data_IF_290401654317
#
_entry.id   IF_290401654317
#
_cell.length_a   1.000
_cell.length_b   1.000
_cell.length_c   1.000
_cell.angle_alpha   90.00
_cell.angle_beta   90.00
_cell.angle_gamma   90.00
#
_symmetry.space_group_name_H-M   'P 1'
#
loop_
_entity.id
_entity.type
_entity.pdbx_description
1 polymer ?
#
# COMPACT_ATOMS: atom_id res chain seq x y z
N UNK A 1 -3.84 10.91 15.22
CA UNK A 1 -1.92 11.04 14.64
C UNK A 1 -1.39 9.77 15.67
N UNK A 2 -0.02 8.99 15.20
CA UNK A 2 0.11 7.82 15.69
C UNK A 2 0.86 8.31 17.19
N UNK A 3 0.58 9.43 17.80
CA UNK A 3 1.31 9.35 19.33
C UNK A 3 -0.41 9.43 20.06
N UNK A 4 -1.12 9.39 19.54
CA UNK A 4 -2.90 9.47 20.29
C UNK A 4 -2.96 7.95 20.41
N UNK A 5 -2.10 6.87 20.06
CA UNK A 5 -2.24 5.36 19.83
C UNK A 5 -1.58 4.28 20.47
N UNK A 6 -0.63 5.06 21.36
CA UNK A 6 0.61 3.86 21.90
C UNK A 6 1.52 3.38 20.72
N UNK A 7 1.56 3.36 19.47
CA UNK A 7 2.65 2.90 18.77
C UNK A 7 3.64 4.02 18.70
N UNK A 8 5.01 3.05 19.04
CA UNK A 8 6.00 4.31 18.17
C UNK A 8 6.40 4.12 17.15
N UNK A 9 6.11 5.34 16.27
CA UNK A 9 6.42 5.11 14.93
C UNK A 9 8.05 5.61 14.92
N UNK A 10 9.19 4.78 14.65
CA UNK A 10 10.25 4.70 14.48
C UNK A 10 10.78 5.61 12.56
N UNK A 11 10.97 6.66 12.83
CA UNK A 11 11.18 6.93 11.47
C UNK A 11 12.24 6.27 11.03
N UNK A 12 12.33 6.26 9.15
CA UNK A 12 13.82 5.55 8.45
C UNK A 12 14.94 6.00 8.78
N UNK A 13 15.69 5.05 8.93
CA UNK A 13 16.92 5.40 9.28
C UNK A 13 18.05 5.70 7.71
N UNK A 14 17.35 5.04 6.52
CA UNK A 14 17.98 5.11 5.51
C UNK A 14 17.14 5.72 4.12
N UNK A 15 16.97 5.56 3.11
CA UNK A 15 16.11 5.52 1.78
C UNK A 15 16.15 4.23 1.84
N UNK A 16 14.63 3.57 2.39
CA UNK A 16 14.51 1.71 1.54
C UNK A 16 14.15 1.98 0.40
N UNK A 17 14.15 1.09 -0.23
CA UNK A 17 13.75 0.24 -1.55
C UNK A 17 12.39 -0.68 -1.13
N UNK A 18 11.35 0.00 -1.06
CA UNK A 18 10.38 -0.73 -1.35
C UNK A 18 9.64 -1.61 -2.02
N UNK A 19 10.39 -1.67 -3.44
CA UNK A 19 9.69 -2.34 -4.66
C UNK A 19 9.52 -3.89 -4.11
N UNK A 20 10.46 -4.43 -3.33
CA UNK A 20 10.13 -5.99 -3.09
C UNK A 20 8.88 -6.08 -2.17
N UNK A 21 8.42 -5.20 -1.34
CA UNK A 21 7.48 -5.44 -0.69
C UNK A 21 6.06 -4.86 -1.08
N UNK A 22 6.10 -4.02 -1.86
CA UNK A 22 5.56 -3.68 -3.02
C UNK A 22 5.13 -4.48 -3.86
N UNK A 23 5.48 -5.63 -4.39
CA UNK A 23 5.26 -6.83 -5.69
C UNK A 23 4.82 -7.58 -4.33
N UNK A 24 5.17 -7.72 -3.26
CA UNK A 24 4.77 -8.64 -2.04
C UNK A 24 3.10 -8.38 -1.87
N UNK A 25 2.91 -7.26 -1.91
CA UNK A 25 1.47 -6.18 -1.90
C UNK A 25 0.59 -7.22 -2.57
N UNK A 26 0.92 -7.05 -4.23
CA UNK A 26 0.04 -7.78 -5.49
C UNK A 26 0.20 -8.93 -5.21
N UNK A 27 1.38 -10.15 -4.80
CA UNK A 27 0.93 -11.34 -4.94
C UNK A 27 0.38 -11.18 -3.80
N UNK A 28 0.33 -10.89 -2.61
CA UNK A 28 -0.64 -11.03 -1.66
C UNK A 28 -2.18 -11.08 -1.70
N UNK A 29 -2.04 -9.86 -2.71
CA UNK A 29 -3.80 -9.46 -3.58
C UNK A 29 -4.55 -10.62 -4.09
N UNK A 30 -3.23 -11.15 -5.55
CA UNK A 30 -3.55 -12.15 -6.05
C UNK A 30 -4.12 -13.47 -5.14
N UNK A 31 -3.21 -13.60 -4.12
CA UNK A 31 -3.62 -14.88 -3.45
C UNK A 31 -4.59 -14.40 -2.13
N UNK A 32 -5.53 -13.37 -2.11
CA UNK A 32 -6.89 -13.19 -1.61
C UNK A 32 -6.00 -12.98 -0.10
N UNK A 33 -4.97 -12.24 0.50
CA UNK A 33 -4.86 -12.35 1.80
C UNK A 33 -4.32 -10.72 2.11
N UNK A 34 -4.51 -9.96 1.44
CA UNK A 34 -3.79 -8.39 1.17
C UNK A 34 -4.09 -8.08 2.51
N UNK A 35 -5.13 -8.23 3.44
CA UNK A 35 -5.18 -7.74 4.39
C UNK A 35 -4.51 -7.78 5.14
N UNK A 36 -4.21 -9.04 5.52
CA UNK A 36 -2.88 -9.77 6.91
C UNK A 36 -2.28 -9.47 6.32
N UNK A 37 -1.44 -9.39 5.29
CA UNK A 37 -0.04 -9.21 4.79
C UNK A 37 0.42 -7.95 4.83
N UNK A 38 -0.79 -7.13 4.29
CA UNK A 38 -0.47 -5.49 4.54
C UNK A 38 -0.04 -4.62 6.40
N UNK A 39 -1.40 -5.62 7.19
CA UNK A 39 -0.87 -5.35 8.07
C UNK A 39 0.29 -5.82 9.26
N UNK A 40 0.58 -6.82 8.52
CA UNK A 40 2.23 -7.58 9.49
C UNK A 40 3.30 -7.04 8.58
N UNK A 41 3.37 -6.17 7.17
CA UNK A 41 4.61 -5.58 6.95
C UNK A 41 4.59 -4.30 7.23
N UNK A 42 3.65 -3.49 7.07
CA UNK A 42 3.23 -2.43 8.13
C UNK A 42 3.67 -2.34 9.58
N UNK A 43 3.22 -3.29 10.43
CA UNK A 43 3.81 -3.34 11.75
C UNK A 43 5.20 -3.56 12.25
N UNK A 44 5.45 -4.64 11.30
CA UNK A 44 6.65 -5.37 11.71
C UNK A 44 8.17 -4.00 11.47
N UNK A 45 7.83 -3.48 10.03
CA UNK A 45 8.68 -2.33 9.35
C UNK A 45 8.53 -1.51 10.08
N UNK A 46 7.73 -0.72 10.67
CA UNK A 46 7.51 0.44 11.83
C UNK A 46 8.31 0.17 13.11
N UNK A 47 7.66 -1.16 13.78
CA UNK A 47 9.04 -1.31 14.77
C UNK A 47 10.63 -1.66 14.68
N UNK A 48 11.22 -1.98 13.18
CA UNK A 48 12.18 -2.21 12.66
C UNK A 48 12.58 -3.67 12.93
N UNK A 49 11.23 -4.93 12.93
CA UNK A 49 11.26 -6.47 13.17
C UNK A 49 11.52 -6.93 11.32
N UNK A 50 11.26 -5.95 10.48
CA UNK A 50 11.14 -6.47 8.86
C UNK A 50 12.41 -6.15 8.19
N UNK A 51 12.75 -6.59 7.17
CA UNK A 51 13.75 -6.33 6.22
C UNK A 51 12.97 -6.21 4.87
N UNK A 52 12.33 -5.00 4.48
CA UNK A 52 11.73 -5.11 3.24
C UNK A 52 12.46 -5.01 2.04
N UNK A 53 13.54 -5.33 2.00
CA UNK A 53 14.44 -5.04 0.68
C UNK A 53 15.09 -6.55 0.68
N UNK A 54 14.31 -7.42 1.42
CA UNK A 54 14.99 -9.15 0.94
C UNK A 54 13.89 -10.02 0.88
N UNK A 55 13.86 -11.12 -0.22
CA UNK A 55 12.73 -11.48 -0.74
C UNK A 55 12.39 -12.35 -0.07
N UNK A 56 12.86 -12.96 0.97
CA UNK A 56 13.32 -14.55 1.57
C UNK A 56 12.53 -14.31 2.86
N UNK A 57 12.48 -12.58 3.40
CA UNK A 57 11.52 -12.08 4.61
C UNK A 57 10.66 -11.98 3.82
N UNK A 58 10.22 -11.12 2.96
CA UNK A 58 8.89 -10.89 2.88
C UNK A 58 8.27 -12.22 2.19
N UNK A 59 8.90 -13.50 1.59
CA UNK A 59 8.26 -14.53 1.48
C UNK A 59 7.54 -14.79 2.83
N UNK A 60 8.45 -14.46 3.75
CA UNK A 60 7.94 -15.56 5.39
C UNK A 60 6.90 -14.54 5.24
N UNK A 61 7.08 -13.22 5.22
CA UNK A 61 5.22 -12.32 5.77
C UNK A 61 4.26 -13.01 5.13
N UNK A 62 4.40 -13.61 3.41
CA UNK A 62 2.99 -13.79 2.52
C UNK A 62 2.90 -15.22 3.06
N UNK A 63 3.30 -16.45 3.72
CA UNK A 63 3.33 -17.35 4.25
C UNK A 63 2.49 -17.52 5.22
N UNK A 64 3.14 -16.58 6.39
CA UNK A 64 2.23 -16.05 7.46
C UNK A 64 1.06 -15.24 7.88
N UNK A 65 0.75 -14.77 6.61
CA UNK A 65 -0.72 -14.23 5.93
C UNK A 65 -1.73 -14.93 5.10
N UNK A 66 -0.94 -16.07 4.85
CA UNK A 66 -1.66 -17.60 4.48
C UNK A 66 -1.58 -17.42 3.01
N UNK A 67 -0.71 -16.79 2.36
CA UNK A 67 -0.30 -17.41 0.65
C UNK A 67 0.34 -18.55 0.80
N UNK A 68 -0.41 -19.09 -0.99
CA UNK A 68 0.74 -19.96 -1.55
C UNK A 68 1.88 -19.67 -1.93
N UNK A 69 3.29 -19.94 -1.00
CA UNK A 69 4.48 -18.76 -2.09
C UNK A 69 5.15 -19.65 -2.79
N UNK A 70 4.30 -20.96 -3.70
CA UNK A 70 5.28 -21.51 -4.15
C UNK A 70 6.03 -20.53 -5.83
N UNK A 71 5.18 -19.49 -5.67
CA UNK A 71 5.48 -19.43 -7.07
C UNK A 71 5.57 -18.12 -6.95
N UNK A 72 6.24 -17.64 -5.61
CA UNK A 72 6.79 -15.99 -5.28
C UNK A 72 7.79 -15.89 -5.84
N UNK A 73 8.59 -16.65 -5.78
CA UNK A 73 10.08 -16.26 -6.63
C UNK A 73 9.92 -15.39 -8.16
N UNK A 74 9.76 -16.17 -8.68
CA UNK A 74 9.28 -16.54 -10.11
C UNK A 74 8.24 -15.45 -10.51
N UNK A 75 7.23 -14.84 -9.90
CA UNK A 75 6.29 -14.07 -9.65
C UNK A 75 7.12 -12.63 -9.66
N UNK A 76 8.25 -12.56 -8.84
CA UNK A 76 9.01 -11.48 -7.93
C UNK A 76 9.90 -10.83 -9.00
N UNK A 77 10.42 -12.01 -9.91
CA UNK A 77 11.77 -11.23 -10.84
C UNK A 77 10.38 -11.48 -12.08
N UNK A 78 9.38 -12.04 -12.69
CA UNK A 78 8.62 -11.56 -13.86
C UNK A 78 7.61 -10.62 -13.47
N UNK A 79 6.25 -11.09 -13.59
CA UNK A 79 5.04 -10.85 -14.09
C UNK A 79 4.74 -9.80 -12.74
N UNK A 80 5.24 -9.98 -11.20
CA UNK A 80 5.39 -9.24 -10.43
C UNK A 80 5.75 -8.00 -10.18
N UNK A 81 7.18 -7.79 -11.05
CA UNK A 81 8.18 -6.61 -11.90
C UNK A 81 8.01 -5.98 -12.47
N UNK A 82 7.16 -6.59 -13.39
CA UNK A 82 6.36 -5.91 -14.73
C UNK A 82 5.17 -5.35 -14.27
N UNK A 83 4.02 -5.74 -13.41
CA UNK A 83 3.00 -4.94 -12.91
C UNK A 83 3.52 -3.90 -11.71
N UNK A 84 4.14 -4.13 -11.30
CA UNK A 84 4.80 -2.99 -10.09
C UNK A 84 5.02 -1.01 -10.82
N UNK A 85 5.84 -1.77 -12.14
CA UNK A 85 6.79 -0.85 -12.71
C UNK A 85 5.70 -0.22 -13.75
N UNK A 86 4.47 -0.68 -14.64
CA UNK A 86 3.90 -0.05 -15.14
C UNK A 86 2.68 0.42 -14.15
N UNK A 87 1.93 0.08 -12.44
CA UNK A 87 1.40 0.52 -11.85
C UNK A 87 2.16 2.15 -11.12
N UNK A 88 3.56 1.72 -10.98
CA UNK A 88 4.43 2.84 -10.99
C UNK A 88 4.26 4.58 -12.15
N UNK A 89 4.66 3.68 -13.50
CA UNK A 89 4.69 4.64 -14.16
C UNK A 89 3.16 5.50 -14.83
N UNK A 90 1.99 4.81 -15.07
CA UNK A 90 0.80 5.08 -14.87
C UNK A 90 0.37 5.86 -13.74
N UNK A 91 0.94 5.52 -12.32
CA UNK A 91 0.69 6.64 -11.17
C UNK A 91 1.60 7.97 -11.65
N UNK A 92 2.91 7.62 -11.84
CA UNK A 92 3.49 9.15 -11.86
C UNK A 92 3.17 9.96 -13.65
N UNK A 93 2.61 9.34 -14.63
CA UNK A 93 1.88 10.13 -15.39
C UNK A 93 0.63 11.17 -14.93
N UNK A 94 -0.34 10.19 -14.22
CA UNK A 94 -1.28 10.61 -13.15
C UNK A 94 -0.82 11.73 -12.59
N UNK A 95 0.19 12.10 -12.40
CA UNK A 95 0.99 13.21 -11.61
C UNK A 95 0.96 12.66 -10.01
N UNK A 96 1.10 11.47 -9.47
CA UNK A 96 1.04 11.11 -8.56
C UNK A 96 2.91 11.18 -8.20
N UNK A 97 3.11 12.25 -7.36
CA UNK A 97 4.94 12.36 -6.77
C UNK A 97 5.40 12.15 -5.73
N UNK A 98 4.18 11.54 -4.79
CA UNK A 98 4.59 11.06 -3.41
C UNK A 98 3.84 9.97 -3.00
N UNK A 99 3.63 9.69 -1.68
CA UNK A 99 2.55 8.97 -1.08
C UNK A 99 2.21 9.39 0.81
N UNK A 100 0.80 9.15 1.31
CA UNK A 100 0.19 8.69 1.05
C UNK A 100 -0.59 9.71 -0.53
N UNK A 101 -1.40 9.78 -1.65
CA UNK A 101 -1.78 10.18 -2.55
C UNK A 101 -3.19 9.27 -2.75
N UNK A 102 -4.30 10.41 -2.74
CA UNK A 102 -6.03 9.89 -3.12
C UNK A 102 -5.76 10.44 -4.48
N UNK A 103 -6.52 9.72 -5.36
CA UNK A 103 -7.27 10.30 -6.45
C UNK A 103 -8.95 10.14 -6.30
N UNK A 104 -9.61 11.18 -6.44
CA UNK A 104 -11.58 10.78 -6.63
C UNK A 104 -11.40 11.59 -8.22
N UNK A 105 -12.41 11.35 -8.60
CA UNK A 105 -13.12 11.53 -9.74
C UNK A 105 -11.67 12.39 -10.48
N UNK A 106 -10.81 11.97 -10.70
CA UNK A 106 -9.82 12.68 -11.17
C UNK A 106 -8.94 13.85 -10.52
N UNK A 107 -9.48 14.50 -9.28
CA UNK A 107 -8.60 15.40 -8.30
C UNK A 107 -7.76 14.39 -7.43
N UNK A 108 -6.50 15.04 -7.83
CA UNK A 108 -5.06 14.39 -6.54
C UNK A 108 -5.00 15.24 -5.25
N UNK A 109 -5.12 14.34 -4.12
CA UNK A 109 -5.29 14.70 -2.36
C UNK A 109 -4.21 14.02 -2.20
N UNK A 110 -3.28 15.15 -1.47
CA UNK A 110 -1.71 14.74 -0.73
C UNK A 110 -1.63 14.51 0.57
N UNK A 111 -1.37 13.74 1.42
CA UNK A 111 -1.03 13.91 2.98
C UNK A 111 -2.14 12.81 3.70
N UNK A 112 -1.48 12.32 4.93
CA UNK A 112 -2.68 11.98 5.82
C UNK A 112 -3.00 13.04 6.78
N UNK A 113 -3.19 14.40 6.42
CA UNK A 113 -3.61 15.27 7.35
C UNK A 113 -4.93 15.45 6.70
N UNK A 114 -4.83 14.60 5.21
CA UNK A 114 -6.48 15.10 4.17
C UNK A 114 -7.31 13.69 4.43
N UNK A 115 -6.76 12.97 5.09
CA UNK A 115 -8.22 11.99 5.46
C UNK A 115 -9.70 12.56 6.37
N UNK A 116 -9.21 13.95 6.87
CA UNK A 116 -10.49 14.19 7.50
C UNK A 116 -10.91 15.41 6.15
N UNK A 117 -10.36 15.27 5.28
CA UNK A 117 -10.84 16.56 3.94
C UNK A 117 -11.31 15.10 2.83
N UNK A 118 -10.62 14.18 2.75
CA UNK A 118 -11.24 13.37 1.99
C UNK A 118 -12.47 12.64 2.24
N UNK A 119 -12.85 12.23 3.44
CA UNK A 119 -14.16 12.25 4.53
C UNK A 119 -15.26 12.72 4.09
N UNK A 120 -14.67 14.17 4.16
CA UNK A 120 -16.08 15.41 3.60
C UNK A 120 -16.12 15.20 2.31
N UNK A 121 -15.34 14.94 1.71
CA UNK A 121 -15.47 14.99 -0.39
C UNK A 121 -16.09 13.99 -0.49
N UNK A 122 -16.05 12.83 0.03
CA UNK A 122 -17.14 11.54 -0.59
C UNK A 122 -18.22 11.64 0.42
N UNK A 123 -18.74 11.99 1.63
CA UNK A 123 -19.90 12.23 1.96
C UNK A 123 -20.64 13.45 1.17
N UNK A 124 -19.95 13.95 0.54
CA UNK A 124 -20.53 14.76 -0.50
C UNK A 124 -21.07 14.24 -1.75
N UNK A 125 -20.22 13.63 -1.89
CA UNK A 125 -20.40 12.94 -3.16
C UNK A 125 -21.71 11.97 -3.06
N UNK A 126 -21.76 11.15 -2.53
CA UNK A 126 -22.42 10.09 -2.23
C UNK A 126 -24.35 11.02 -1.60
N UNK A 127 -23.87 12.43 -1.18
CA UNK A 127 -24.80 13.13 -0.92
C UNK A 127 -25.63 13.86 -2.39
N UNK A 128 -24.64 13.78 -3.19
CA UNK A 128 -25.18 14.37 -4.64
C UNK A 128 -25.49 13.29 -5.46
N UNK A 129 -25.04 12.16 -5.59
CA UNK A 129 -26.05 11.67 -6.10
C UNK A 129 -27.54 10.60 -5.77
N UNK A 130 -27.38 11.05 -4.19
CA UNK A 130 -29.00 10.63 -3.67
C UNK A 130 -29.74 11.75 -3.96
N UNK A 131 -29.46 12.82 -4.23
CA UNK A 131 -30.29 14.09 -4.64
C UNK A 131 -30.72 14.03 -6.36
N UNK A 132 -29.35 13.47 -7.37
CA UNK A 132 -29.79 13.12 -8.79
C UNK A 132 -30.54 11.83 -8.79
N UNK A 133 -31.23 11.14 -8.02
CA UNK A 133 -31.81 10.05 -7.95
C UNK A 133 -33.28 10.49 -7.71
N UNK A 134 -34.03 11.99 -7.42
CA UNK A 134 -34.75 11.53 -6.59
C UNK A 134 -35.37 13.15 -7.37
#
# INVERSE_FOLDING_TARGET
MANERGMTVRGPKKIFNSKIASIGMLFAQKENVFRAYNDMVFDRFWRRELDIEDPEVVQSVLDGAGANTSDWQSYLEGKGREDHDRIRSDAEEGGVFGVPMFVVDGELFWGGDRIPILRRRLAQLEKNLLLNES
#
